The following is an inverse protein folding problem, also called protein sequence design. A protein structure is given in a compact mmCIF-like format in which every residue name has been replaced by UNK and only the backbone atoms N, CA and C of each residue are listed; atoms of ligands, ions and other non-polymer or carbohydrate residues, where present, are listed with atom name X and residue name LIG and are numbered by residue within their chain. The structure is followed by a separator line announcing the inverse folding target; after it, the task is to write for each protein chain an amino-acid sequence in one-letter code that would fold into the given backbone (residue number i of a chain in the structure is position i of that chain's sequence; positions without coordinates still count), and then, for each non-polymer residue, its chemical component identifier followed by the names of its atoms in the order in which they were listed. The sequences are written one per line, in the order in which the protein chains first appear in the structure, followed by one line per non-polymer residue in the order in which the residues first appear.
data_IF_637604371639
#
_entry.id   IF_637604371639
#
_cell.length_a   1.000
_cell.length_b   1.000
_cell.length_c   1.000
_cell.angle_alpha   90.00
_cell.angle_beta   90.00
_cell.angle_gamma   90.00
#
_symmetry.space_group_name_H-M   'P 1'
#
loop_
_entity.id
_entity.type
_entity.pdbx_description
1 polymer ?
#
# COMPACT_ATOMS: atom_id res chain seq x y z
N UNK A 1 11.83 17.10 -12.20
CA UNK A 1 12.03 18.13 -12.02
C UNK A 1 13.14 18.27 -12.73
N UNK A 2 12.87 19.72 -13.55
CA UNK A 2 13.81 20.10 -14.34
C UNK A 2 14.96 21.30 -13.71
N UNK A 3 14.88 21.38 -12.26
CA UNK A 3 15.33 22.54 -11.29
C UNK A 3 14.83 23.90 -11.81
N UNK A 4 14.64 24.14 -12.84
CA UNK A 4 14.33 25.43 -13.85
C UNK A 4 13.63 26.15 -12.44
N UNK A 5 14.27 27.55 -11.99
CA UNK A 5 13.60 28.37 -10.91
C UNK A 5 12.90 29.34 -11.64
N UNK A 6 11.45 29.79 -11.36
CA UNK A 6 11.10 29.86 -10.43
C UNK A 6 10.01 28.41 -10.29
N UNK A 7 9.74 27.76 -11.32
CA UNK A 7 8.77 26.49 -11.23
C UNK A 7 9.71 25.85 -12.58
N UNK A 8 9.33 24.23 -12.04
CA UNK A 8 10.12 23.29 -13.27
C UNK A 8 9.30 23.03 -13.67
N UNK A 9 10.01 22.73 -15.40
CA UNK A 9 9.17 22.62 -16.89
C UNK A 9 8.30 21.73 -16.68
N UNK A 10 8.34 20.53 -15.62
CA UNK A 10 6.93 19.25 -15.74
C UNK A 10 6.07 19.86 -14.81
N UNK A 11 5.78 20.72 -13.53
CA UNK A 11 5.39 21.63 -12.98
C UNK A 11 4.49 22.89 -13.56
N UNK A 12 5.11 23.29 -14.80
CA UNK A 12 4.39 24.30 -15.70
C UNK A 12 3.76 23.20 -16.27
N UNK A 13 3.88 22.69 -16.73
CA UNK A 13 3.02 21.82 -17.53
C UNK A 13 1.68 20.77 -16.81
N UNK A 14 2.21 20.43 -16.18
CA UNK A 14 1.15 19.89 -15.14
C UNK A 14 0.17 20.99 -14.12
N UNK A 15 0.21 22.05 -14.15
CA UNK A 15 -0.27 23.25 -13.59
C UNK A 15 -0.41 23.26 -11.83
N UNK A 16 0.78 22.43 -11.69
CA UNK A 16 1.24 22.23 -10.49
C UNK A 16 1.75 23.01 -9.55
N UNK A 17 1.73 23.46 -8.20
CA UNK A 17 2.30 24.25 -7.67
C UNK A 17 4.04 23.42 -7.25
N UNK A 18 4.61 24.17 -7.80
CA UNK A 18 6.20 23.52 -7.73
C UNK A 18 6.89 24.22 -6.11
N UNK A 19 7.18 23.70 -5.41
CA UNK A 19 7.67 23.40 -4.05
C UNK A 19 8.93 23.30 -4.06
N UNK A 20 10.18 23.85 -3.59
CA UNK A 20 11.75 23.75 -3.55
C UNK A 20 11.80 23.95 -1.97
N UNK A 21 11.56 22.51 -1.29
CA UNK A 21 12.16 22.59 0.30
C UNK A 21 13.34 22.86 0.66
N UNK A 22 13.82 24.05 0.62
CA UNK A 22 15.31 23.87 1.09
C UNK A 22 15.36 24.36 3.41
N UNK A 23 15.59 23.27 3.36
CA UNK A 23 16.10 22.88 4.52
C UNK A 23 16.94 23.61 4.86
N UNK A 24 17.13 25.24 5.64
CA UNK A 24 17.84 26.21 6.00
C UNK A 24 18.72 24.71 7.25
N UNK A 25 20.28 24.91 7.14
CA UNK A 25 21.01 24.19 8.16
C UNK A 25 20.64 25.51 9.18
N UNK A 26 20.01 25.41 10.45
CA UNK A 26 20.46 25.77 11.85
C UNK A 26 22.01 26.30 12.06
N UNK A 27 22.12 27.49 11.96
CA UNK A 27 23.30 28.18 12.76
C UNK A 27 24.24 27.75 13.92
N UNK A 28 25.35 26.77 14.22
CA UNK A 28 25.41 26.63 15.04
C UNK A 28 26.00 28.59 16.05
N UNK A 29 25.40 27.64 17.38
CA UNK A 29 26.30 28.87 18.09
C UNK A 29 26.85 28.19 19.20
N UNK A 30 27.78 28.98 20.12
CA UNK A 30 29.03 27.97 20.87
C UNK A 30 28.35 28.07 21.91
N UNK A 31 29.15 27.19 23.13
CA UNK A 31 28.52 26.52 24.18
C UNK A 31 28.75 27.81 25.49
N UNK A 32 28.06 27.91 26.85
CA UNK A 32 28.87 28.83 27.61
C UNK A 32 29.15 27.53 28.62
N UNK A 33 30.33 27.91 29.72
CA UNK A 33 30.68 26.77 30.92
C UNK A 33 30.14 26.45 31.88
N UNK A 34 30.51 25.95 32.47
CA UNK A 34 30.53 24.69 33.55
C UNK A 34 30.05 25.69 34.80
N UNK A 35 29.34 24.91 35.64
CA UNK A 35 29.47 24.86 37.09
C UNK A 35 28.56 24.20 37.85
N UNK A 36 29.07 22.98 38.61
CA UNK A 36 28.06 21.71 39.38
C UNK A 36 28.23 22.48 40.66
N UNK A 37 28.06 21.73 41.65
CA UNK A 37 26.59 20.22 41.88
C UNK A 37 25.82 20.36 42.97
N UNK A 38 24.62 19.44 42.71
CA UNK A 38 24.20 19.01 43.75
C UNK A 38 23.66 17.65 43.89
N UNK A 39 23.78 16.90 44.43
CA UNK A 39 23.63 15.01 44.27
C UNK A 39 21.91 14.54 44.62
N UNK A 40 21.84 13.96 43.81
CA UNK A 40 20.82 12.51 44.40
C UNK A 40 20.57 11.60 43.32
N UNK A 41 21.34 10.14 43.51
CA UNK A 41 20.63 9.02 43.01
C UNK A 41 19.67 8.72 41.93
N UNK A 42 20.40 7.68 40.93
CA UNK A 42 19.65 6.67 40.52
C UNK A 42 18.40 6.24 39.47
N UNK A 43 18.55 5.62 38.35
CA UNK A 43 18.59 5.28 36.87
C UNK A 43 17.06 5.17 36.63
N UNK A 44 17.20 4.85 35.17
CA UNK A 44 16.48 4.25 34.12
C UNK A 44 16.31 5.25 32.72
N UNK A 45 17.35 4.41 31.91
CA UNK A 45 17.92 4.78 30.57
C UNK A 45 16.50 4.67 30.02
N UNK A 46 15.88 5.88 29.17
CA UNK A 46 15.40 5.99 27.74
C UNK A 46 16.10 6.34 26.76
N UNK A 47 16.71 5.92 26.01
CA UNK A 47 16.79 5.72 24.74
C UNK A 47 15.88 6.63 24.05
N UNK A 48 15.73 7.46 23.71
CA UNK A 48 14.70 8.53 22.88
C UNK A 48 15.25 8.28 21.46
N UNK A 49 14.34 7.20 20.40
CA UNK A 49 14.73 7.61 19.35
C UNK A 49 14.05 8.39 18.86
N UNK A 50 14.77 9.15 17.77
CA UNK A 50 14.35 9.80 17.05
C UNK A 50 13.51 9.30 15.60
N UNK A 51 11.98 9.40 15.94
CA UNK A 51 11.11 9.12 14.86
C UNK A 51 11.57 9.93 13.81
N UNK A 52 11.36 9.56 12.74
CA UNK A 52 11.70 10.28 11.24
C UNK A 52 10.23 10.51 10.91
N UNK A 53 9.73 11.70 10.65
CA UNK A 53 8.29 12.16 10.62
C UNK A 53 7.81 11.74 9.32
N UNK A 54 8.15 11.07 8.74
CA UNK A 54 7.42 9.85 7.53
C UNK A 54 7.06 8.81 7.81
N UNK A 55 7.65 7.64 8.44
CA UNK A 55 6.86 6.37 9.13
C UNK A 55 5.76 6.11 9.51
N UNK A 56 4.71 6.00 8.56
CA UNK A 56 3.43 5.58 9.09
C UNK A 56 4.12 4.05 9.72
N UNK A 57 3.38 4.00 11.22
CA UNK A 57 4.31 3.13 12.19
C UNK A 57 2.99 1.99 11.83
N UNK A 58 3.22 0.60 11.73
CA UNK A 58 2.35 -0.68 11.73
C UNK A 58 1.75 -0.86 13.23
N UNK A 59 0.30 -0.76 12.56
CA UNK A 59 -0.34 -1.65 13.84
C UNK A 59 0.63 -2.22 14.91
N UNK A 60 0.22 -2.15 16.11
CA UNK A 60 0.96 -2.61 16.95
C UNK A 60 0.89 -4.19 17.04
N UNK A 61 1.57 -5.30 16.83
CA UNK A 61 0.83 -6.48 16.78
C UNK A 61 0.40 -6.65 18.24
N UNK A 62 -1.08 -7.60 18.22
CA UNK A 62 -1.93 -7.99 18.89
C UNK A 62 -2.20 -9.14 18.73
N UNK A 63 -3.00 -9.55 19.69
CA UNK A 63 -3.61 -11.13 19.56
C UNK A 63 -4.84 -11.06 18.80
N UNK A 64 -5.67 -10.14 18.43
CA UNK A 64 -6.88 -9.28 17.66
C UNK A 64 -5.92 -9.72 16.20
N UNK A 65 -4.78 -8.82 16.03
CA UNK A 65 -4.12 -8.52 14.83
C UNK A 65 -3.70 -9.85 14.03
N UNK A 66 -2.92 -10.86 15.43
CA UNK A 66 -2.80 -12.03 15.00
C UNK A 66 -3.45 -13.19 14.26
N UNK A 67 -5.15 -13.08 15.19
CA UNK A 67 -5.97 -13.76 14.78
C UNK A 67 -6.80 -13.64 13.32
N UNK A 68 -6.97 -12.42 13.28
CA UNK A 68 -7.76 -12.25 11.53
C UNK A 68 -6.27 -12.09 10.22
N UNK A 69 -5.16 -12.00 11.12
CA UNK A 69 -4.19 -12.49 9.86
C UNK A 69 -3.97 -13.74 9.50
N UNK A 70 -4.12 -14.35 10.63
CA UNK A 70 -4.09 -16.28 10.15
C UNK A 70 -5.46 -16.76 9.56
N UNK A 71 -6.66 -15.68 9.98
CA UNK A 71 -7.66 -15.95 9.23
C UNK A 71 -7.63 -15.33 8.17
N UNK A 72 -7.31 -14.55 7.39
CA UNK A 72 -6.63 -14.27 6.17
C UNK A 72 -6.06 -14.82 5.39
N UNK A 73 -4.88 -15.48 6.04
CA UNK A 73 -3.88 -16.40 5.73
C UNK A 73 -5.30 -17.43 4.73
N UNK A 74 -5.60 -18.40 5.87
CA UNK A 74 -6.62 -19.57 5.73
C UNK A 74 -7.62 -19.23 4.34
N UNK A 75 -8.40 -17.73 4.94
CA UNK A 75 -9.01 -17.37 3.63
C UNK A 75 -8.03 -17.32 2.22
N UNK A 76 -6.84 -17.01 2.44
CA UNK A 76 -6.58 -17.21 1.34
C UNK A 76 -6.13 -18.65 0.69
N UNK A 77 -5.60 -19.35 1.06
CA UNK A 77 -4.91 -20.59 1.02
C UNK A 77 -6.48 -21.67 0.49
N UNK A 78 -7.76 -21.18 1.00
CA UNK A 78 -8.95 -21.96 0.88
C UNK A 78 -9.75 -21.61 -0.19
N UNK A 79 -9.40 -20.37 -0.49
CA UNK A 79 -10.78 -19.75 -1.25
C UNK A 79 -10.32 -18.51 -2.74
N UNK A 80 -8.91 -18.14 -1.90
CA UNK A 80 -8.37 -16.47 -2.56
C UNK A 80 -7.28 -16.75 -3.57
N UNK A 81 -6.75 -17.36 -3.37
CA UNK A 81 -5.61 -18.57 -4.12
C UNK A 81 -6.52 -19.28 -5.10
N UNK A 82 -6.99 -20.09 -4.93
CA UNK A 82 -7.80 -21.02 -6.22
C UNK A 82 -8.72 -19.97 -7.11
N UNK A 83 -9.13 -19.00 -6.33
CA UNK A 83 -10.10 -18.06 -7.41
C UNK A 83 -8.82 -17.18 -8.56
N UNK A 84 -7.83 -16.98 -7.96
CA UNK A 84 -6.81 -16.20 -8.80
C UNK A 84 -6.42 -17.34 -9.96
N UNK A 85 -6.15 -18.39 -9.87
CA UNK A 85 -5.50 -19.57 -10.93
C UNK A 85 -6.61 -19.17 -12.67
N UNK A 86 -6.53 -18.94 -13.39
CA UNK A 86 -6.88 -18.99 -14.68
C UNK A 86 -6.95 -20.61 -14.97
N UNK A 87 -6.11 -21.41 -15.04
CA UNK A 87 -6.28 -22.68 -15.06
C UNK A 87 -5.40 -23.59 -14.16
N UNK A 88 -5.49 -25.08 -14.37
CA UNK A 88 -5.13 -25.97 -13.62
C UNK A 88 -3.70 -26.13 -13.64
N UNK A 89 -3.27 -25.55 -14.72
CA UNK A 89 -1.80 -25.47 -14.57
C UNK A 89 -0.94 -24.10 -13.75
N UNK A 90 -1.54 -22.84 -13.22
CA UNK A 90 -1.66 -22.13 -12.55
C UNK A 90 -1.39 -22.13 -11.13
N UNK A 91 -2.64 -23.46 -10.64
CA UNK A 91 -3.29 -23.60 -9.47
C UNK A 91 -1.62 -23.72 -8.47
N UNK A 92 -0.91 -24.47 -8.58
CA UNK A 92 0.03 -24.76 -7.88
C UNK A 92 0.76 -23.91 -7.58
N UNK A 93 1.10 -22.29 -8.58
CA UNK A 93 1.69 -21.42 -8.23
C UNK A 93 1.14 -20.60 -6.99
N UNK A 94 -0.46 -20.44 -7.36
CA UNK A 94 -1.50 -19.37 -6.40
C UNK A 94 -1.50 -19.97 -5.15
N UNK A 95 -2.21 -21.42 -5.27
CA UNK A 95 -2.00 -22.12 -4.17
C UNK A 95 -1.27 -22.77 -3.06
N UNK A 96 -0.36 -22.70 -3.99
CA UNK A 96 0.93 -23.50 -3.10
C UNK A 96 2.12 -22.77 -2.89
N UNK A 97 2.70 -22.06 -3.86
CA UNK A 97 4.08 -21.21 -4.23
C UNK A 97 4.03 -19.87 -3.90
N UNK A 98 2.85 -19.05 -3.75
CA UNK A 98 3.01 -17.71 -3.88
C UNK A 98 2.47 -17.51 -2.43
N UNK A 99 1.98 -18.36 -1.61
CA UNK A 99 1.64 -18.23 -0.03
C UNK A 99 3.01 -18.90 0.48
N UNK A 100 3.71 -19.68 -0.13
CA UNK A 100 5.55 -20.27 0.90
C UNK A 100 6.10 -18.94 0.78
N UNK A 101 6.28 -18.44 -0.80
CA UNK A 101 7.18 -17.83 -0.96
C UNK A 101 6.44 -16.08 0.26
N UNK A 102 5.43 -15.83 0.25
CA UNK A 102 4.72 -14.91 1.13
C UNK A 102 5.15 -14.74 2.50
N UNK A 103 5.90 -16.09 3.05
CA UNK A 103 6.04 -16.30 4.39
C UNK A 103 7.83 -15.94 4.88
N UNK A 104 8.51 -15.67 3.52
CA UNK A 104 9.45 -14.61 3.82
C UNK A 104 9.77 -13.07 3.10
N UNK A 105 9.07 -13.09 2.52
CA UNK A 105 8.58 -11.76 1.87
C UNK A 105 7.09 -10.32 2.72
N UNK A 106 7.97 -9.94 3.71
CA UNK A 106 5.96 -9.03 4.34
C UNK A 106 5.35 -8.19 2.91
N UNK A 107 6.22 -7.71 1.89
CA UNK A 107 5.50 -6.73 0.89
C UNK A 107 4.55 -8.31 -0.32
N UNK A 108 5.09 -9.07 -0.02
CA UNK A 108 3.80 -10.11 -0.57
C UNK A 108 2.68 -10.92 0.39
N UNK A 109 3.21 -10.86 1.53
CA UNK A 109 2.52 -11.17 2.51
C UNK A 109 1.36 -10.45 2.67
N UNK A 110 1.07 -9.28 3.39
CA UNK A 110 0.90 -8.35 3.00
C UNK A 110 -0.49 -7.72 1.64
N UNK A 111 0.10 -8.30 0.40
CA UNK A 111 -0.50 -8.52 -0.73
C UNK A 111 -1.27 -9.58 -0.74
N UNK A 112 -1.12 -10.58 0.31
CA UNK A 112 -2.28 -11.73 0.06
C UNK A 112 -3.53 -11.73 1.13
N UNK A 113 -2.90 -10.82 2.24
CA UNK A 113 -3.79 -10.30 3.80
C UNK A 113 -4.61 -9.30 2.66
N UNK A 114 -4.75 -8.17 1.76
CA UNK A 114 -5.09 -7.14 0.95
C UNK A 114 -6.27 -8.21 0.44
N UNK A 115 -5.84 -9.26 -0.86
CA UNK A 115 -7.00 -9.75 -1.70
C UNK A 115 -7.64 -10.68 -1.18
N UNK A 116 -7.39 -11.36 -0.04
CA UNK A 116 -8.26 -11.96 0.82
C UNK A 116 -9.35 -11.67 1.43
N UNK A 117 -9.22 -10.25 1.97
CA UNK A 117 -9.62 -9.34 2.88
C UNK A 117 -10.90 -8.72 2.05
N UNK A 118 -10.85 -8.33 0.55
CA UNK A 118 -11.36 -7.39 -0.57
C UNK A 118 -12.27 -8.81 -0.88
N UNK A 119 -11.95 -10.09 -1.20
CA UNK A 119 -12.53 -11.72 -1.84
C UNK A 119 -13.32 -11.82 -0.75
N UNK A 120 -13.48 -11.77 0.55
CA UNK A 120 -14.26 -11.75 1.93
C UNK A 120 -14.92 -10.70 1.65
N UNK A 121 -14.87 -9.74 1.76
CA UNK A 121 -16.08 -8.15 1.80
C UNK A 121 -16.76 -8.78 0.52
N UNK A 122 -15.96 -8.93 -0.74
CA UNK A 122 -17.30 -8.79 -1.73
C UNK A 122 -18.31 -10.09 -1.70
N UNK A 123 -17.93 -11.34 -0.95
CA UNK A 123 -18.52 -12.45 -0.72
C UNK A 123 -19.75 -12.19 0.06
N UNK A 124 -19.40 -11.75 1.10
CA UNK A 124 -20.35 -10.99 1.81
C UNK A 124 -21.92 -9.88 1.26
N UNK A 125 -21.02 -9.11 0.17
CA UNK A 125 -22.04 -8.23 -0.21
C UNK A 125 -22.92 -9.04 -1.06
N UNK A 126 -21.78 -10.22 -1.90
CA UNK A 126 -22.97 -11.32 -2.90
C UNK A 126 -24.07 -11.97 -2.36
N UNK A 127 -24.02 -12.21 -0.78
CA UNK A 127 -24.83 -13.24 -0.05
C UNK A 127 -25.88 -12.74 0.53
N UNK A 128 -25.81 -11.33 0.62
CA UNK A 128 -27.03 -10.15 1.10
C UNK A 128 -28.15 -9.71 0.17
N UNK A 129 -28.10 -10.27 -1.00
CA UNK A 129 -29.35 -9.73 -2.07
C UNK A 129 -30.66 -10.03 -1.55
N UNK A 130 -31.52 -8.34 -0.66
CA UNK A 130 -32.39 -8.78 -0.73
C UNK A 130 -32.95 -7.24 0.29
N UNK A 131 -32.34 -6.84 1.08
CA UNK A 131 -32.86 -5.43 1.99
C UNK A 131 -32.19 -4.70 1.27
N UNK A 132 -33.13 -3.83 0.33
CA UNK A 132 -32.92 -2.29 -0.51
C UNK A 132 -32.77 -1.21 0.03
N UNK A 133 -31.47 -0.53 -0.07
CA UNK A 133 -31.15 1.27 -0.12
C UNK A 133 -30.15 1.34 -0.67
N UNK A 134 -30.00 1.86 -1.74
CA UNK A 134 -28.39 2.20 -2.15
C UNK A 134 -27.62 3.08 -1.73
N UNK A 135 -26.79 2.01 -1.18
CA UNK A 135 -25.44 2.90 -0.68
C UNK A 135 -24.58 1.33 0.09
N UNK A 136 -24.08 1.10 -1.28
CA UNK A 136 -23.77 -0.67 -1.15
C UNK A 136 -21.93 -0.49 -1.80
N UNK A 137 -21.64 0.71 -2.33
CA UNK A 137 -20.71 0.76 -3.06
C UNK A 137 -18.99 1.82 -2.41
N UNK A 138 -19.40 1.74 -0.77
CA UNK A 138 -18.31 2.94 -0.24
C UNK A 138 -17.54 2.22 0.44
N UNK A 139 -18.17 0.91 1.51
CA UNK A 139 -17.01 0.83 2.60
C UNK A 139 -15.95 -0.18 2.27
N UNK A 140 -14.83 -0.10 1.46
CA UNK A 140 -13.89 -1.08 1.60
C UNK A 140 -13.44 -1.57 2.76
N UNK A 141 -13.36 -2.75 3.08
CA UNK A 141 -12.84 -3.56 4.47
C UNK A 141 -11.59 -2.48 4.75
N UNK A 142 -11.81 -2.37 5.87
CA UNK A 142 -10.71 -1.37 6.71
C UNK A 142 -9.70 -2.02 7.10
N UNK A 143 -9.78 -3.34 7.04
CA UNK A 143 -8.34 -4.50 6.72
C UNK A 143 -7.99 -4.29 5.45
N UNK A 144 -8.32 -3.83 4.95
CA UNK A 144 -7.86 -3.98 3.40
C UNK A 144 -6.87 -2.67 3.01
N UNK A 145 -8.18 -1.14 3.47
CA UNK A 145 -6.95 -0.29 3.53
C UNK A 145 -5.63 -0.67 4.27
N UNK A 146 -5.90 -1.25 5.69
CA UNK A 146 -4.25 -0.91 6.41
C UNK A 146 -3.62 -1.87 5.83
N UNK A 147 -3.98 -2.98 4.61
CA UNK A 147 -3.09 -3.79 4.07
C UNK A 147 -2.21 -3.41 2.70
N UNK A 148 -3.28 -2.83 2.50
CA UNK A 148 -2.64 -1.78 1.43
C UNK A 148 -1.71 -0.90 1.50
N UNK A 149 -1.54 -0.40 2.33
CA UNK A 149 -0.49 1.01 2.89
C UNK A 149 0.49 0.14 3.44
N UNK A 150 0.86 -0.51 4.18
CA UNK A 150 1.57 -2.04 4.37
C UNK A 150 1.85 -2.71 3.39
N UNK A 151 1.79 -2.96 2.20
CA UNK A 151 2.07 -3.86 1.37
C UNK A 151 2.59 -3.04 0.31
N UNK A 152 2.35 -1.34 0.11
CA UNK A 152 2.86 -0.70 -0.76
C UNK A 152 4.07 -0.39 0.22
N UNK A 153 4.50 0.23 1.11
CA UNK A 153 5.75 0.21 1.92
C UNK A 153 6.84 -0.77 1.77
N UNK A 154 6.26 -1.43 1.99
CA UNK A 154 7.21 -2.99 2.38
C UNK A 154 8.12 -3.33 0.80
N UNK A 155 6.85 -3.01 -0.30
CA UNK A 155 7.64 -3.24 -1.58
C UNK A 155 8.30 -2.23 -1.78
N UNK A 156 8.15 -1.21 -1.99
CA UNK A 156 8.99 0.01 -1.69
C UNK A 156 10.62 0.16 -0.77
N UNK A 157 10.74 -1.05 0.00
CA UNK A 157 11.93 -1.14 0.86
C UNK A 157 12.20 -2.56 -0.07
N UNK A 158 11.43 -3.47 -0.71
CA UNK A 158 11.88 -4.35 -1.39
C UNK A 158 13.03 -4.22 -2.46
N UNK A 159 12.53 -3.33 -3.25
CA UNK A 159 13.07 -2.31 -4.20
C UNK A 159 13.81 -1.77 -4.03
N UNK A 160 14.15 -1.25 -3.27
CA UNK A 160 15.24 -0.14 -2.53
C UNK A 160 16.40 -1.27 -2.88
N UNK A 161 16.47 -2.56 -2.12
CA UNK A 161 17.49 -3.80 -2.20
C UNK A 161 17.09 -4.76 -3.32
N UNK A 162 16.43 -4.46 -4.23
CA UNK A 162 16.12 -5.81 -5.31
C UNK A 162 17.15 -6.65 -5.51
N UNK A 163 17.09 -7.71 -5.26
CA UNK A 163 18.77 -9.10 -5.46
C UNK A 163 17.80 -10.45 -6.16
N UNK A 164 18.42 -10.65 -6.76
CA UNK A 164 18.30 -12.61 -7.16
C UNK A 164 17.35 -13.46 -5.87
N UNK A 165 17.51 -12.80 -5.23
CA UNK A 165 16.90 -13.90 -4.30
C UNK A 165 15.49 -13.29 -3.57
N UNK A 166 15.40 -11.87 -3.83
CA UNK A 166 14.19 -11.33 -3.77
C UNK A 166 12.69 -11.50 -4.86
N UNK A 167 13.68 -10.88 -6.11
CA UNK A 167 13.22 -10.22 -7.08
C UNK A 167 11.62 -11.48 -7.24
N UNK A 168 11.63 -12.10 -7.38
CA UNK A 168 10.07 -13.30 -7.68
C UNK A 168 9.11 -13.12 -6.60
N UNK A 169 9.37 -12.78 -5.44
CA UNK A 169 8.66 -12.49 -4.33
C UNK A 169 8.13 -10.83 -4.34
N UNK A 170 8.91 -9.58 -4.87
CA UNK A 170 8.66 -8.41 -5.56
C UNK A 170 8.00 -8.75 -6.68
N UNK A 171 7.95 -9.53 -7.88
CA UNK A 171 7.30 -9.63 -9.12
C UNK A 171 5.81 -9.84 -8.75
N UNK A 172 5.52 -10.71 -7.77
CA UNK A 172 4.58 -11.46 -7.14
C UNK A 172 3.93 -10.89 -6.43
N UNK A 173 4.03 -9.66 -5.61
CA UNK A 173 3.37 -8.37 -4.83
C UNK A 173 3.43 -7.52 -5.49
N UNK A 174 4.02 -7.21 -6.45
CA UNK A 174 3.16 -6.15 -7.59
C UNK A 174 2.18 -6.53 -8.64
N UNK A 175 2.31 -8.00 -9.04
CA UNK A 175 1.25 -8.66 -9.66
C UNK A 175 -0.17 -8.85 -8.71
N UNK A 176 0.12 -9.38 -7.04
CA UNK A 176 -0.84 -9.26 -6.48
C UNK A 176 -1.97 -8.31 -6.23
N UNK A 177 -1.06 -6.51 -6.17
CA UNK A 177 -1.56 -5.47 -6.23
C UNK A 177 -2.31 -5.33 -7.68
N UNK A 178 -2.17 -5.53 -8.71
CA UNK A 178 -2.65 -5.36 -9.87
C UNK A 178 -4.18 -6.06 -9.50
N UNK A 179 -4.15 -7.08 -9.08
CA UNK A 179 -5.96 -7.08 -9.25
C UNK A 179 -6.84 -6.54 -7.95
N UNK A 180 -5.65 -6.19 -7.06
CA UNK A 180 -6.57 -4.88 -5.87
C UNK A 180 -7.18 -3.67 -6.90
N UNK A 181 -6.46 -3.35 -7.97
CA UNK A 181 -6.56 -1.66 -8.92
C UNK A 181 -7.92 -2.44 -9.88
N UNK A 182 -8.02 -3.78 -10.35
CA UNK A 182 -8.89 -4.09 -10.83
C UNK A 182 -10.26 -4.33 -10.24
N UNK A 183 -10.25 -5.03 -9.07
CA UNK A 183 -11.20 -4.93 -8.10
C UNK A 183 -11.41 -3.30 -7.80
N UNK A 184 -10.59 -2.22 -7.66
CA UNK A 184 -11.18 -0.54 -7.51
C UNK A 184 -11.85 -0.28 -9.06
N UNK A 185 -11.52 -1.07 -9.60
CA UNK A 185 -11.79 -0.16 -11.58
C UNK A 185 -13.65 -0.78 -11.43
N UNK A 186 -13.73 -1.90 -10.81
CA UNK A 186 -14.93 -2.37 -11.11
C UNK A 186 -15.86 -1.64 -10.08
N UNK A 187 -15.56 -1.22 -9.05
CA UNK A 187 -16.55 -0.80 -8.16
C UNK A 187 -16.34 1.24 -8.84
N UNK A 188 -15.95 1.49 -9.30
CA UNK A 188 -16.00 2.72 -9.70
C UNK A 188 -17.44 3.57 -10.38
N UNK A 189 -18.46 4.20 -10.06
CA UNK A 189 -19.41 4.76 -10.46
C UNK A 189 -19.12 4.43 -11.84
N UNK A 190 -19.93 3.75 -12.66
CA UNK A 190 -20.27 4.12 -14.03
C UNK A 190 -21.29 4.92 -14.01
N UNK A 191 -21.49 5.97 -14.21
CA UNK A 191 -22.32 7.43 -14.39
C UNK A 191 -23.58 6.52 -15.00
N UNK A 192 -23.99 5.89 -15.04
CA UNK A 192 -25.79 5.28 -15.51
C UNK A 192 -27.02 5.71 -14.57
N UNK A 193 -26.87 6.74 -14.03
CA UNK A 193 -27.68 7.49 -12.89
C UNK A 193 -28.47 8.90 -12.54
N UNK A 194 -27.64 9.54 -13.45
CA UNK A 194 -28.08 11.27 -13.64
C UNK A 194 -28.47 11.60 -14.86
N UNK A 195 -29.03 11.22 -15.53
CA UNK A 195 -29.75 11.90 -16.94
C UNK A 195 -29.21 11.16 -18.29
N UNK A 196 -29.77 11.25 -19.06
CA UNK A 196 -29.51 11.37 -20.57
C UNK A 196 -28.25 12.19 -20.82
N UNK A 197 -27.30 11.57 -21.25
CA UNK A 197 -26.07 12.45 -21.91
C UNK A 197 -25.33 12.83 -21.06
N UNK A 198 -24.51 11.81 -19.98
CA UNK A 198 -23.56 12.79 -19.58
C UNK A 198 -22.31 11.49 -19.67
N UNK A 199 -20.95 12.28 -20.68
CA UNK A 199 -20.33 11.46 -21.26
C UNK A 199 -19.68 10.21 -20.43
N UNK A 200 -18.92 9.64 -20.78
CA UNK A 200 -18.28 8.27 -20.39
C UNK A 200 -16.62 9.29 -19.64
N UNK A 201 -16.30 8.92 -18.08
CA UNK A 201 -15.53 9.29 -17.39
C UNK A 201 -14.58 8.04 -17.76
N UNK A 202 -13.17 8.47 -18.51
CA UNK A 202 -12.16 6.74 -18.29
C UNK A 202 -11.47 6.93 -16.96
N UNK A 203 -11.15 5.84 -16.85
CA UNK A 203 -10.94 5.62 -15.67
C UNK A 203 -8.92 6.04 -15.17
N UNK A 204 -8.93 7.15 -15.41
CA UNK A 204 -7.67 8.32 -16.09
C UNK A 204 -6.65 7.27 -14.41
N UNK A 205 -6.95 7.71 -13.26
CA UNK A 205 -6.43 7.53 -11.76
C UNK A 205 -5.80 5.67 -12.15
N UNK A 206 -6.91 4.84 -12.51
CA UNK A 206 -6.28 3.21 -12.53
C UNK A 206 -5.30 3.66 -13.90
N UNK A 207 -5.52 4.40 -14.85
CA UNK A 207 -4.48 3.92 -16.27
C UNK A 207 -3.61 4.59 -15.96
N UNK A 208 -3.56 5.55 -14.75
CA UNK A 208 -1.90 6.37 -14.54
C UNK A 208 -1.29 5.03 -13.95
N UNK A 209 -1.89 4.32 -12.74
CA UNK A 209 -1.79 3.39 -11.39
C UNK A 209 -0.67 2.14 -12.80
N UNK A 210 -1.11 2.07 -14.08
CA UNK A 210 -0.96 0.92 -14.40
C UNK A 210 0.23 1.46 -15.94
N UNK A 211 0.25 2.32 -16.18
CA UNK A 211 0.56 2.98 -17.54
C UNK A 211 2.53 3.79 -16.92
N UNK A 212 3.18 3.59 -15.84
CA UNK A 212 3.68 4.25 -15.40
C UNK A 212 5.02 3.40 -16.02
N UNK A 213 4.50 1.97 -15.94
CA UNK A 213 6.06 0.93 -17.07
C UNK A 213 6.53 1.46 -17.85
N UNK A 214 5.71 2.25 -18.97
CA UNK A 214 6.47 2.74 -20.32
C UNK A 214 7.33 4.08 -19.90
N UNK A 215 6.99 4.82 -18.56
CA UNK A 215 7.63 6.18 -18.89
C UNK A 215 9.68 5.33 -18.68
N UNK A 216 9.31 4.50 -17.54
CA UNK A 216 11.05 4.08 -17.46
C UNK A 216 11.69 3.24 -18.64
N UNK A 217 11.19 2.35 -19.87
CA UNK A 217 12.19 2.80 -20.72
C UNK A 217 12.49 4.01 -22.09
N UNK A 218 11.47 4.83 -21.58
CA UNK A 218 12.21 6.17 -22.59
C UNK A 218 13.12 6.48 -21.85
N UNK A 219 14.18 6.02 -22.14
CA UNK A 219 16.04 7.29 -22.50
C UNK A 219 15.90 7.69 -23.88
#
# INVERSE_FOLDING_TARGET
CDEAKPICSNCTRLHLTCLYDRVKPADHAPPPPLSSPSSSSSPSAAAKETADPGSAADPPESEARRRLELSLFYQYLSETGPSIAVDEASLPLWADKVPQLALGCNALLYSLFLVAALHRAKKSNGAGGESGSGSGSGSLDHHASAYLDMAVRELGREIEHLSPANVDAVCLAASVLRIYTFVRLQERELRDGDGEGAPYAPPTSWLRMTGTSAAIFRR
#
